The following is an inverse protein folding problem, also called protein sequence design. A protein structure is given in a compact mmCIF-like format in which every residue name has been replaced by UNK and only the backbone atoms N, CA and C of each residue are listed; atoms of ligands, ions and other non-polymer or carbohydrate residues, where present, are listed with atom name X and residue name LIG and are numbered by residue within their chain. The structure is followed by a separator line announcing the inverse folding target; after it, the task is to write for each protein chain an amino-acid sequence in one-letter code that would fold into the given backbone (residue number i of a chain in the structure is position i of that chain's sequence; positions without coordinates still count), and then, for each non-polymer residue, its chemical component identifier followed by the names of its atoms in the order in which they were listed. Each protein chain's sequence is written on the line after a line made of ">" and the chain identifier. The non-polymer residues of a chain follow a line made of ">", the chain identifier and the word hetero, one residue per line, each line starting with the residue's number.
data_IF_049984842177
#
_entry.id   IF_049984842177
#
_cell.length_a   1.000
_cell.length_b   1.000
_cell.length_c   1.000
_cell.angle_alpha   90.00
_cell.angle_beta   90.00
_cell.angle_gamma   90.00
#
_symmetry.space_group_name_H-M   'P 1'
#
loop_
_entity.id
_entity.type
_entity.pdbx_description
1 polymer ?
#
# COMPACT_ATOMS: atom_id res chain seq x y z
N UNK A 1 18.38 -24.25 -1.93
CA UNK A 1 17.28 -23.12 -3.41
C UNK A 1 16.86 -21.94 -2.94
N UNK A 2 17.63 -20.86 -3.27
CA UNK A 2 17.84 -19.45 -2.80
C UNK A 2 15.97 -18.90 -3.43
N UNK A 3 15.06 -18.79 -2.05
CA UNK A 3 13.85 -18.42 -2.58
C UNK A 3 13.88 -17.07 -3.12
N UNK A 4 12.77 -16.17 -3.91
CA UNK A 4 12.91 -15.21 -4.35
C UNK A 4 12.20 -14.66 -3.53
N UNK A 5 11.71 -14.51 -2.47
CA UNK A 5 11.57 -13.54 -0.99
C UNK A 5 11.08 -14.27 -0.22
N UNK A 6 11.45 -13.93 1.49
CA UNK A 6 10.84 -14.43 2.42
C UNK A 6 10.26 -13.43 3.20
N UNK A 7 9.07 -13.41 4.42
CA UNK A 7 8.83 -12.76 5.18
C UNK A 7 10.07 -13.06 6.54
N UNK A 8 9.48 -11.94 7.15
CA UNK A 8 10.13 -11.57 8.57
C UNK A 8 9.59 -11.45 9.86
N UNK A 9 8.33 -12.52 10.51
CA UNK A 9 7.56 -11.87 11.37
C UNK A 9 8.28 -12.50 12.52
N UNK A 10 8.26 -10.94 13.58
CA UNK A 10 8.56 -11.44 14.97
C UNK A 10 7.19 -11.55 15.93
N UNK A 11 7.90 -12.06 17.15
CA UNK A 11 6.88 -11.96 18.16
C UNK A 11 6.04 -10.61 18.38
N UNK A 12 7.13 -9.41 18.47
CA UNK A 12 6.00 -8.03 18.55
C UNK A 12 4.99 -8.12 17.71
N UNK A 13 5.00 -8.34 16.11
CA UNK A 13 4.12 -8.28 15.35
C UNK A 13 3.16 -8.91 15.38
N UNK A 14 3.64 -10.42 15.92
CA UNK A 14 2.38 -11.42 16.02
C UNK A 14 1.04 -10.70 17.37
N UNK A 15 1.82 -10.08 18.64
CA UNK A 15 1.70 -9.56 19.48
C UNK A 15 0.79 -8.13 19.28
N UNK A 16 0.96 -7.55 18.08
CA UNK A 16 0.16 -6.36 17.67
C UNK A 16 -0.76 -6.83 16.94
N UNK A 17 -0.93 -7.62 16.00
CA UNK A 17 -1.82 -8.49 15.51
C UNK A 17 -3.20 -8.84 16.67
N UNK A 18 -2.36 -9.73 17.16
CA UNK A 18 -3.45 -9.96 18.17
C UNK A 18 -4.56 -8.78 18.97
N UNK A 19 -3.13 -8.26 19.31
CA UNK A 19 -4.16 -7.22 20.71
C UNK A 19 -5.43 -6.34 19.59
N UNK A 20 -4.87 -5.85 17.87
CA UNK A 20 -6.17 -5.87 17.44
C UNK A 20 -7.35 -6.18 17.24
N UNK A 21 -7.12 -7.37 16.87
CA UNK A 21 -7.96 -8.76 16.90
C UNK A 21 -9.00 -8.82 18.10
N UNK A 22 -8.03 -8.63 19.26
CA UNK A 22 -9.12 -8.51 20.35
C UNK A 22 -9.44 -7.12 20.40
N UNK A 23 -9.59 -5.51 20.25
CA UNK A 23 -10.03 -4.77 20.24
C UNK A 23 -11.67 -4.49 19.67
N UNK A 24 -12.12 -3.29 20.04
CA UNK A 24 -13.28 -3.02 19.66
C UNK A 24 -13.26 -2.39 18.41
N UNK A 25 -12.11 -2.45 17.51
CA UNK A 25 -12.12 -1.59 16.25
C UNK A 25 -11.56 -2.71 15.00
N UNK A 26 -12.19 -3.66 14.58
CA UNK A 26 -11.54 -4.31 13.20
C UNK A 26 -11.60 -3.85 11.73
N UNK A 27 -12.22 -2.64 11.56
CA UNK A 27 -12.41 -1.79 10.57
C UNK A 27 -11.56 -0.61 10.36
N UNK A 28 -10.82 0.37 9.78
CA UNK A 28 -10.69 1.55 10.19
C UNK A 28 -10.72 2.05 11.59
N UNK A 29 -9.73 1.41 12.60
CA UNK A 29 -9.61 1.66 13.48
C UNK A 29 -8.80 3.12 13.86
N UNK A 30 -8.20 3.28 15.01
CA UNK A 30 -7.28 4.38 15.15
C UNK A 30 -5.81 3.59 14.81
N UNK A 31 -5.34 2.86 14.62
CA UNK A 31 -3.80 1.97 14.19
C UNK A 31 -3.48 2.29 12.85
N UNK A 32 -4.88 2.50 11.84
CA UNK A 32 -4.92 2.77 10.52
C UNK A 32 -3.95 4.19 10.42
N UNK A 33 -4.59 5.23 11.03
CA UNK A 33 -4.35 6.95 11.43
C UNK A 33 -3.15 6.65 11.55
N UNK A 34 -2.98 6.02 12.77
CA UNK A 34 -1.20 5.81 13.80
C UNK A 34 -0.43 5.47 12.23
N UNK A 35 -0.60 3.97 11.62
CA UNK A 35 0.32 3.50 10.11
C UNK A 35 0.44 4.66 9.38
N UNK A 36 -0.74 5.82 8.91
CA UNK A 36 -0.42 6.90 7.76
C UNK A 36 0.36 7.82 8.80
N UNK A 37 0.57 8.20 9.68
CA UNK A 37 1.26 9.40 10.26
C UNK A 37 2.48 8.94 10.54
N UNK A 38 2.90 7.78 10.90
CA UNK A 38 4.32 7.03 11.16
C UNK A 38 4.98 7.08 9.35
N UNK A 39 4.18 7.04 8.36
CA UNK A 39 4.52 6.69 7.14
C UNK A 39 4.76 8.12 6.42
N UNK A 40 3.80 8.70 7.21
CA UNK A 40 4.05 10.43 6.57
C UNK A 40 5.12 11.10 7.15
N UNK A 41 5.46 11.01 8.43
CA UNK A 41 7.12 11.51 9.09
C UNK A 41 7.76 10.73 8.69
N UNK A 42 7.91 9.26 7.74
CA UNK A 42 9.22 8.86 7.55
C UNK A 42 9.81 9.23 6.12
N UNK A 43 8.56 9.53 5.23
CA UNK A 43 8.98 9.97 3.75
C UNK A 43 8.44 11.62 3.71
N UNK A 44 8.65 12.27 4.87
CA UNK A 44 8.29 13.86 4.60
C UNK A 44 7.23 14.22 3.55
N UNK A 45 5.97 13.15 4.46
CA UNK A 45 5.09 13.21 2.86
C UNK A 45 3.51 14.19 3.73
N UNK A 46 2.70 15.19 3.29
CA UNK A 46 2.11 16.00 4.21
C UNK A 46 1.09 14.99 3.78
N UNK A 47 0.44 14.11 3.30
CA UNK A 47 -0.80 13.06 3.34
C UNK A 47 -0.32 11.90 2.88
N UNK A 48 -0.46 10.79 3.52
CA UNK A 48 -0.23 9.55 3.53
C UNK A 48 -1.97 8.29 3.31
N UNK A 49 -2.33 7.91 2.73
CA UNK A 49 -3.70 7.07 2.17
C UNK A 49 -3.36 5.45 2.08
N UNK A 50 -3.17 4.73 3.23
CA UNK A 50 -3.22 3.25 2.88
C UNK A 50 -4.31 2.27 2.25
N UNK A 51 -4.31 1.55 1.26
CA UNK A 51 -5.20 0.31 0.69
C UNK A 51 -4.43 -1.26 1.20
N UNK A 52 -5.31 -2.15 1.03
CA UNK A 52 -5.11 -3.43 0.99
C UNK A 52 -4.00 -4.07 0.16
N UNK A 53 -3.41 -3.08 -0.87
CA UNK A 53 -2.60 -4.10 -1.70
C UNK A 53 -1.78 -2.83 -2.73
N UNK A 54 -0.91 -3.34 -3.23
CA UNK A 54 0.31 -2.42 -3.83
C UNK A 54 -0.16 -2.10 -5.25
N UNK A 55 -0.90 -2.94 -5.74
CA UNK A 55 -1.84 -2.73 -7.03
C UNK A 55 -2.71 -1.61 -7.04
N UNK A 56 -3.63 -1.45 -5.09
CA UNK A 56 -4.86 -0.59 -5.21
C UNK A 56 -3.86 0.77 -5.10
N UNK A 57 -3.18 0.80 -4.39
CA UNK A 57 -2.06 1.31 -4.16
C UNK A 57 -1.94 2.27 -5.41
N UNK A 58 -1.01 1.49 -6.49
CA UNK A 58 -0.89 2.89 -7.84
C UNK A 58 -2.06 2.77 -8.73
N UNK A 59 -3.25 2.45 -8.80
CA UNK A 59 -4.34 2.20 -9.25
C UNK A 59 -5.04 3.83 -8.38
N UNK A 60 -4.76 4.01 -7.03
CA UNK A 60 -5.19 5.01 -6.60
C UNK A 60 -4.32 6.43 -6.70
N UNK A 61 -3.48 6.19 -7.19
CA UNK A 61 -2.03 7.22 -7.66
C UNK A 61 -2.19 7.42 -8.82
N UNK A 62 -2.76 6.81 -9.94
CA UNK A 62 -2.95 7.14 -11.54
C UNK A 62 -4.27 7.85 -11.04
N UNK A 63 -5.39 7.76 -10.47
CA UNK A 63 -6.54 8.55 -10.23
C UNK A 63 -6.02 9.43 -9.50
N UNK A 64 -5.81 9.45 -8.89
CA UNK A 64 -5.14 10.53 -7.92
C UNK A 64 -4.91 11.93 -8.87
N UNK A 65 -3.28 11.65 -9.87
CA UNK A 65 -2.97 12.59 -10.69
C UNK A 65 -4.15 12.76 -11.86
N UNK A 66 -5.18 12.09 -12.12
CA UNK A 66 -6.09 12.72 -13.41
C UNK A 66 -5.63 11.80 -14.35
N UNK A 67 -5.06 10.45 -14.54
CA UNK A 67 -4.72 9.44 -15.52
C UNK A 67 -6.20 9.20 -16.05
N UNK A 68 -6.03 9.81 -17.64
CA UNK A 68 -7.33 9.19 -17.98
C UNK A 68 -6.99 8.22 -19.88
N UNK A 69 -8.25 7.97 -20.26
CA UNK A 69 -7.83 7.85 -21.89
C UNK A 69 -6.92 8.92 -22.72
N UNK A 70 -5.81 8.34 -23.49
CA UNK A 70 -4.99 9.05 -24.25
C UNK A 70 -3.68 9.56 -23.61
N UNK A 71 -3.39 9.46 -22.70
CA UNK A 71 -2.55 9.72 -21.81
C UNK A 71 -1.27 8.83 -22.01
N UNK A 72 -0.18 9.22 -21.64
CA UNK A 72 1.09 8.37 -22.26
C UNK A 72 1.87 8.34 -20.90
N UNK A 73 1.96 6.30 -20.01
CA UNK A 73 2.47 6.49 -19.03
C UNK A 73 3.36 5.60 -19.43
N UNK A 74 4.83 5.56 -18.49
CA UNK A 74 5.84 4.73 -18.66
C UNK A 74 6.12 4.32 -17.54
N UNK A 75 6.77 3.31 -17.71
CA UNK A 75 6.73 1.56 -16.70
C UNK A 75 8.02 0.92 -17.68
N UNK A 76 8.40 0.58 -16.27
CA UNK A 76 9.88 -0.48 -16.39
C UNK A 76 8.73 -2.41 -17.06
N UNK A 77 9.63 -3.20 -18.30
CA UNK A 77 9.21 -4.20 -18.35
C UNK A 77 9.28 -5.33 -17.64
N UNK A 78 10.32 -5.22 -16.63
CA UNK A 78 10.45 -6.23 -15.73
C UNK A 78 9.73 -5.69 -13.99
N UNK A 79 8.56 -5.80 -14.48
CA UNK A 79 7.65 -5.68 -13.06
C UNK A 79 6.53 -6.16 -13.26
N UNK A 80 5.50 -6.71 -11.76
CA UNK A 80 4.47 -6.78 -11.66
C UNK A 80 3.38 -5.99 -12.86
N UNK A 81 2.57 -6.86 -13.20
CA UNK A 81 1.68 -6.47 -14.40
C UNK A 81 0.87 -4.93 -13.89
N UNK A 82 0.62 -4.99 -12.67
CA UNK A 82 -0.35 -3.91 -11.70
C UNK A 82 0.38 -2.57 -11.84
N UNK A 83 1.86 -2.70 -12.43
CA UNK A 83 2.57 -1.66 -12.86
C UNK A 83 2.05 -0.65 -14.26
N UNK A 84 1.96 -1.79 -15.18
CA UNK A 84 0.87 -1.34 -16.33
C UNK A 84 -0.60 -1.42 -15.79
N UNK A 85 -1.15 -2.17 -15.66
CA UNK A 85 -2.64 -1.84 -15.42
C UNK A 85 -3.29 -0.95 -14.42
N UNK A 86 -2.47 -0.52 -13.97
CA UNK A 86 -3.33 0.45 -12.80
C UNK A 86 -3.48 1.84 -13.58
N UNK A 87 -2.85 2.16 -14.97
CA UNK A 87 -2.91 2.78 -15.64
C UNK A 87 -4.17 2.42 -16.80
N UNK A 88 -3.64 1.82 -17.78
CA UNK A 88 -5.01 0.87 -18.11
C UNK A 88 -6.60 1.22 -17.60
N UNK A 89 -6.60 1.04 -16.60
CA UNK A 89 -8.33 0.80 -15.87
C UNK A 89 -8.18 2.49 -15.00
N UNK A 90 -7.98 3.37 -15.92
CA UNK A 90 -8.15 4.72 -16.07
C UNK A 90 -8.47 5.43 -17.07
#
# INVERSE_FOLDING_TARGET
>A
MIPYSRQSISKSDISKVVSVLKSNFLTKGPLVKKFESIIAKKFSSKYVVSSNSGSSSLQLACLAIGIKKGDIVWTVPSTYAASANCAINC
#
